data_IF_666093023519
#
_entry.id   IF_666093023519
#
_cell.length_a   1.000
_cell.length_b   1.000
_cell.length_c   1.000
_cell.angle_alpha   90.00
_cell.angle_beta   90.00
_cell.angle_gamma   90.00
#
_symmetry.space_group_name_H-M   'P 1'
#
loop_
_entity.id
_entity.type
_entity.pdbx_description
1 polymer ?
#
# COMPACT_ATOMS: atom_id res chain seq x y z
N UNK A 1 25.12 -18.02 13.72
CA UNK A 1 24.90 -17.55 12.64
C UNK A 1 23.57 -17.45 12.39
N UNK A 2 22.55 -16.01 12.35
CA UNK A 2 21.09 -16.11 11.82
C UNK A 2 20.84 -16.50 10.40
N UNK A 3 19.97 -17.79 10.37
CA UNK A 3 19.71 -18.69 9.17
C UNK A 3 19.14 -17.18 8.19
N UNK A 4 18.91 -17.78 6.85
CA UNK A 4 18.41 -16.94 5.86
C UNK A 4 16.58 -16.94 5.84
N UNK A 5 16.34 -16.18 4.92
CA UNK A 5 14.48 -15.97 4.87
C UNK A 5 14.26 -17.72 3.70
N UNK A 6 15.09 -17.64 2.87
CA UNK A 6 14.86 -19.09 2.23
C UNK A 6 14.74 -20.09 2.68
N UNK A 7 15.83 -20.42 4.04
CA UNK A 7 16.38 -21.57 4.67
C UNK A 7 15.10 -21.84 5.45
N UNK A 8 14.36 -20.95 6.23
CA UNK A 8 13.78 -21.10 7.17
C UNK A 8 11.82 -21.17 6.94
N UNK A 9 11.79 -20.44 5.44
CA UNK A 9 10.49 -20.64 4.53
C UNK A 9 10.64 -22.48 4.01
N UNK A 10 11.52 -22.48 3.49
CA UNK A 10 11.95 -24.00 2.88
C UNK A 10 11.38 -25.19 4.22
N UNK A 11 11.96 -24.79 5.60
CA UNK A 11 11.68 -25.47 6.54
C UNK A 11 10.26 -26.06 6.50
N UNK A 12 9.40 -24.70 6.84
CA UNK A 12 7.92 -24.65 7.36
C UNK A 12 6.80 -25.13 6.10
N UNK A 13 7.66 -24.95 4.79
CA UNK A 13 6.77 -25.62 3.53
C UNK A 13 6.85 -27.13 3.69
N UNK A 14 7.83 -27.77 4.05
CA UNK A 14 8.02 -29.11 4.33
C UNK A 14 7.69 -29.54 5.59
N UNK A 15 7.49 -28.66 6.88
CA UNK A 15 6.69 -29.00 7.83
C UNK A 15 5.24 -29.08 7.47
N UNK A 16 4.82 -28.36 6.63
CA UNK A 16 3.32 -28.31 6.17
C UNK A 16 2.92 -29.31 5.56
N UNK A 17 4.11 -30.18 4.48
CA UNK A 17 3.89 -31.16 3.88
C UNK A 17 3.73 -32.44 5.06
N UNK A 18 3.75 -32.31 5.84
CA UNK A 18 3.99 -33.52 7.03
C UNK A 18 5.17 -34.09 6.96
N UNK A 19 6.06 -33.88 6.81
CA UNK A 19 7.36 -34.17 6.91
C UNK A 19 8.03 -33.88 8.39
N UNK A 20 8.45 -35.45 9.02
CA UNK A 20 9.24 -35.04 10.09
C UNK A 20 10.52 -34.06 10.08
N UNK A 21 10.93 -33.98 11.42
CA UNK A 21 12.28 -32.92 11.69
C UNK A 21 13.33 -33.38 11.18
N UNK A 22 13.87 -34.81 11.22
CA UNK A 22 14.78 -35.64 10.50
C UNK A 22 15.04 -35.54 9.35
N UNK A 23 13.70 -35.47 8.30
CA UNK A 23 13.56 -35.67 7.02
C UNK A 23 13.80 -34.57 6.81
N UNK A 24 13.18 -33.61 6.98
CA UNK A 24 13.52 -31.70 6.59
C UNK A 24 15.53 -31.19 6.62
N UNK A 25 15.55 -31.72 7.84
CA UNK A 25 16.93 -31.45 8.22
C UNK A 25 17.90 -32.11 7.33
N UNK A 26 17.54 -33.35 7.20
CA UNK A 26 18.51 -34.13 5.93
C UNK A 26 18.48 -33.24 4.41
N UNK A 27 17.00 -32.94 4.46
CA UNK A 27 16.62 -32.43 2.64
C UNK A 27 17.13 -31.14 2.61
N UNK A 28 17.41 -30.10 3.44
CA UNK A 28 17.80 -28.56 3.85
C UNK A 28 18.63 -28.75 4.25
N UNK A 29 19.92 -29.76 4.62
CA UNK A 29 20.82 -29.61 5.33
C UNK A 29 21.09 -28.89 6.63
N UNK A 30 20.20 -28.55 7.15
CA UNK A 30 19.71 -27.61 8.30
C UNK A 30 19.68 -28.51 9.65
N UNK A 31 20.96 -28.44 10.51
CA UNK A 31 20.71 -29.12 11.78
C UNK A 31 19.45 -29.45 12.48
N UNK A 32 18.99 -30.57 12.60
CA UNK A 32 17.65 -30.93 13.53
C UNK A 32 17.40 -29.96 14.74
N UNK A 33 18.53 -29.66 15.34
CA UNK A 33 17.68 -28.36 16.53
C UNK A 33 17.21 -27.18 15.90
N UNK A 34 18.10 -26.70 15.11
CA UNK A 34 17.37 -25.58 14.17
C UNK A 34 16.32 -25.91 13.55
N UNK A 35 15.86 -26.77 12.76
CA UNK A 35 14.92 -27.34 12.35
C UNK A 35 13.53 -27.06 13.68
N UNK A 36 13.59 -27.77 14.39
CA UNK A 36 12.98 -27.80 15.70
C UNK A 36 12.67 -26.40 16.34
N UNK A 37 13.62 -25.79 16.50
CA UNK A 37 13.88 -24.15 17.14
C UNK A 37 12.88 -23.92 15.68
N UNK A 38 12.60 -23.57 14.69
CA UNK A 38 12.39 -22.66 13.56
C UNK A 38 10.54 -22.78 13.56
N UNK A 39 10.32 -24.93 13.92
CA UNK A 39 8.70 -25.31 14.10
C UNK A 39 8.26 -24.72 15.21
N UNK A 40 8.96 -24.69 16.25
CA UNK A 40 8.66 -24.15 17.71
C UNK A 40 8.57 -22.28 17.40
N UNK A 41 9.22 -21.52 16.99
CA UNK A 41 9.05 -20.34 17.09
C UNK A 41 8.00 -19.80 16.16
N UNK A 42 7.68 -20.63 14.85
CA UNK A 42 6.56 -19.92 14.18
C UNK A 42 5.84 -20.80 14.02
N UNK A 43 5.53 -22.26 14.11
CA UNK A 43 4.54 -23.28 14.41
C UNK A 43 4.01 -23.07 12.34
N UNK A 44 3.96 -22.44 11.48
CA UNK A 44 3.70 -22.70 10.45
C UNK A 44 4.09 -20.95 9.36
N UNK A 45 4.21 -21.76 8.22
CA UNK A 45 4.39 -20.78 6.99
C UNK A 45 3.68 -18.98 7.45
N UNK A 46 2.40 -19.32 7.36
CA UNK A 46 1.65 -17.54 7.31
C UNK A 46 2.39 -17.28 8.72
N UNK A 47 2.95 -18.00 9.79
CA UNK A 47 3.21 -17.08 10.91
C UNK A 47 4.68 -16.52 10.96
N UNK A 48 5.11 -17.25 9.90
CA UNK A 48 6.35 -17.02 9.50
C UNK A 48 6.87 -15.76 8.85
N UNK A 49 5.84 -15.91 7.45
CA UNK A 49 5.84 -14.73 6.82
C UNK A 49 5.33 -13.64 7.38
N UNK A 50 4.25 -13.68 8.61
CA UNK A 50 4.01 -12.44 9.31
C UNK A 50 5.05 -11.85 10.45
N UNK A 51 5.73 -13.04 11.24
CA UNK A 51 6.90 -12.84 11.92
C UNK A 51 7.87 -11.97 11.18
N UNK A 52 8.23 -12.55 10.23
CA UNK A 52 9.79 -11.87 9.51
C UNK A 52 9.10 -10.80 8.61
N UNK A 53 8.12 -10.58 8.18
CA UNK A 53 7.65 -8.92 7.71
C UNK A 53 7.42 -8.44 9.09
N UNK A 54 6.65 -8.57 10.08
CA UNK A 54 7.05 -8.05 11.01
C UNK A 54 8.10 -7.27 11.91
N UNK A 55 9.33 -8.20 11.78
CA UNK A 55 10.58 -8.20 12.99
C UNK A 55 11.37 -7.36 12.04
N UNK A 56 11.06 -6.90 10.58
CA UNK A 56 11.45 -6.35 9.01
C UNK A 56 10.73 -4.73 9.36
N UNK A 57 9.68 -4.28 9.16
CA UNK A 57 8.70 -3.57 8.92
C UNK A 57 8.64 -3.21 10.70
N UNK A 58 9.05 -4.04 11.64
CA UNK A 58 8.77 -3.45 12.96
C UNK A 58 9.70 -2.46 13.55
N UNK A 59 10.86 -2.50 12.80
CA UNK A 59 11.92 -1.15 13.07
C UNK A 59 11.59 -0.09 12.72
N UNK A 60 11.22 -0.28 11.23
CA UNK A 60 11.30 0.82 11.01
C UNK A 60 9.55 1.60 10.89
N UNK A 61 8.11 0.58 10.90
CA UNK A 61 7.00 1.02 11.11
C UNK A 61 6.13 1.11 12.17
N UNK A 62 6.97 0.15 12.70
CA UNK A 62 6.46 -0.08 14.47
C UNK A 62 6.72 0.38 15.75
N UNK A 63 8.47 0.59 15.37
CA UNK A 63 9.66 0.67 16.71
C UNK A 63 9.23 1.88 17.65
N UNK A 64 8.90 2.90 16.57
CA UNK A 64 9.18 4.43 17.87
C UNK A 64 7.96 4.43 18.47
N UNK A 65 7.97 4.18 20.15
CA UNK A 65 6.64 4.72 20.70
C UNK A 65 6.84 6.23 21.26
N UNK A 66 6.59 6.90 19.89
CA UNK A 66 6.63 8.32 19.58
C UNK A 66 5.85 9.05 18.47
N UNK A 67 5.62 10.63 18.45
CA UNK A 67 4.88 10.97 17.10
C UNK A 67 5.78 11.06 15.99
N UNK A 68 6.43 10.26 15.72
CA UNK A 68 7.59 9.43 14.73
C UNK A 68 6.75 8.71 14.25
N UNK A 69 6.40 7.67 15.06
CA UNK A 69 5.30 6.31 14.04
C UNK A 69 4.04 6.74 13.87
N UNK A 70 2.98 7.66 14.17
CA UNK A 70 1.97 8.45 13.73
C UNK A 70 2.33 8.64 12.43
N UNK A 71 3.16 9.71 12.34
CA UNK A 71 3.90 10.35 11.32
C UNK A 71 3.86 9.11 9.90
N UNK A 72 4.60 7.89 10.12
CA UNK A 72 4.91 6.88 9.21
C UNK A 72 3.96 6.57 8.81
N UNK A 73 3.35 6.11 9.53
CA UNK A 73 1.88 5.01 9.98
C UNK A 73 0.74 6.36 8.72
N UNK A 74 0.56 7.44 9.06
CA UNK A 74 -0.51 8.30 8.30
C UNK A 74 0.56 8.41 6.64
N UNK A 75 1.96 8.57 6.41
CA UNK A 75 2.62 8.86 5.22
C UNK A 75 2.24 7.19 4.72
N UNK A 76 2.59 6.42 5.28
CA UNK A 76 2.42 5.14 4.64
C UNK A 76 1.20 4.61 4.43
N UNK A 77 -0.36 4.86 4.64
CA UNK A 77 -1.73 4.67 4.31
C UNK A 77 -1.80 5.54 2.80
N UNK A 78 -1.09 7.07 3.07
CA UNK A 78 -1.53 7.74 1.74
C UNK A 78 -0.88 7.42 1.23
N UNK A 79 0.93 6.79 0.59
CA UNK A 79 1.73 6.13 -0.07
C UNK A 79 0.82 4.57 -0.90
N UNK A 80 0.41 4.28 0.48
CA UNK A 80 -0.35 2.70 -0.44
C UNK A 80 -1.52 3.04 -1.06
N UNK A 81 -2.17 4.09 -0.71
CA UNK A 81 -3.30 4.37 -1.83
C UNK A 81 -2.78 5.04 -3.21
N UNK A 82 -1.97 6.17 -3.30
CA UNK A 82 -1.33 6.25 -4.63
C UNK A 82 -0.35 5.22 -5.51
N UNK A 83 0.43 4.20 -4.15
CA UNK A 83 0.91 2.77 -5.08
C UNK A 83 -0.07 1.95 -5.91
N UNK A 84 -1.62 1.94 -4.82
CA UNK A 84 -2.19 1.06 -5.21
C UNK A 84 -3.19 1.52 -6.84
N UNK A 85 -3.17 3.57 -6.85
CA UNK A 85 -3.39 3.53 -8.06
C UNK A 85 -2.72 3.37 -8.90
N UNK A 86 -1.34 4.76 -9.21
CA UNK A 86 -0.96 5.49 -10.23
C UNK A 86 0.78 4.20 -9.95
N UNK A 87 0.61 3.60 -9.00
CA UNK A 87 1.78 3.01 -8.59
C UNK A 87 2.65 1.75 -9.63
N UNK A 88 3.79 1.57 -9.23
CA UNK A 88 3.75 0.20 -9.58
C UNK A 88 5.69 -0.09 -9.02
N UNK A 89 5.87 -1.31 -8.12
CA UNK A 89 6.89 -1.51 -7.90
C UNK A 89 7.64 -2.81 -8.90
N UNK A 90 8.88 -2.44 -9.15
CA UNK A 90 9.41 -3.81 -10.16
C UNK A 90 10.90 -3.83 -9.58
N UNK A 91 11.43 -5.12 -10.20
CA UNK A 91 12.71 -5.28 -9.70
C UNK A 91 13.38 -5.00 -10.62
N UNK A 92 14.84 -4.51 -10.08
CA UNK A 92 15.86 -4.02 -10.72
C UNK A 92 17.58 -4.85 -10.27
N UNK A 93 18.58 -5.35 -11.38
CA UNK A 93 19.37 -5.92 -11.14
C UNK A 93 19.78 -6.04 -9.78
N UNK A 94 20.12 -5.49 -8.91
CA UNK A 94 20.73 -4.99 -7.37
C UNK A 94 19.60 -4.88 -6.49
N UNK A 95 18.53 -4.21 -6.91
CA UNK A 95 17.33 -3.35 -5.64
C UNK A 95 16.09 -3.44 -6.23
N UNK A 96 14.95 -3.09 -5.82
CA UNK A 96 13.84 -2.74 -6.34
C UNK A 96 13.15 -1.20 -5.98
N UNK A 97 12.70 -0.84 -7.40
CA UNK A 97 12.47 0.33 -7.83
C UNK A 97 10.97 0.51 -7.52
N UNK A 98 10.20 1.65 -6.69
CA UNK A 98 9.05 1.97 -6.86
C UNK A 98 8.94 3.44 -7.98
N UNK A 99 7.97 3.39 -8.76
CA UNK A 99 7.82 4.66 -9.58
C UNK A 99 5.89 5.02 -8.84
N UNK A 100 5.65 6.06 -8.61
CA UNK A 100 4.55 6.72 -8.62
C UNK A 100 4.53 7.85 -10.19
N UNK A 101 3.64 8.03 -10.88
CA UNK A 101 3.44 8.42 -11.94
C UNK A 101 1.92 9.37 -11.40
N UNK A 102 2.66 10.99 -11.93
CA UNK A 102 1.37 11.75 -11.28
C UNK A 102 1.47 12.61 -12.73
N UNK A 103 0.57 13.48 -12.55
CA UNK A 103 -0.22 14.53 -13.55
C UNK A 103 0.65 15.82 -13.25
N UNK A 104 1.54 16.17 -13.98
CA UNK A 104 2.24 17.82 -13.89
C UNK A 104 1.61 18.91 -13.67
N UNK A 105 0.28 19.04 -13.82
CA UNK A 105 -0.63 19.95 -13.24
C UNK A 105 -0.73 19.76 -11.36
N UNK A 106 -0.55 19.20 -10.84
CA UNK A 106 -0.92 19.19 -10.00
C UNK A 106 0.16 19.02 -8.59
N UNK A 107 1.44 19.61 -8.72
CA UNK A 107 2.56 20.42 -8.03
C UNK A 107 2.54 19.61 -6.40
N UNK A 108 0.97 20.17 -5.42
CA UNK A 108 0.64 19.75 -4.24
C UNK A 108 1.10 18.41 -3.91
N UNK A 109 0.24 17.62 -5.03
CA UNK A 109 -0.26 15.90 -4.77
C UNK A 109 1.90 15.37 -5.02
N UNK A 110 2.51 15.83 -6.06
CA UNK A 110 3.64 15.29 -6.31
C UNK A 110 4.43 15.91 -4.95
N UNK A 111 4.54 16.75 -4.52
CA UNK A 111 5.47 17.27 -3.12
C UNK A 111 4.90 16.12 -1.98
N UNK A 112 3.58 16.18 -2.00
CA UNK A 112 2.65 14.69 -0.78
C UNK A 112 2.88 13.82 -1.08
N UNK A 113 3.43 13.52 -2.10
CA UNK A 113 4.03 11.64 -2.90
C UNK A 113 5.43 11.45 -2.27
N UNK A 114 6.38 12.56 -2.86
CA UNK A 114 7.55 12.79 -2.80
C UNK A 114 8.03 12.60 -0.74
N UNK A 115 7.13 13.31 -0.16
CA UNK A 115 7.13 13.41 1.30
C UNK A 115 6.99 12.42 1.58
N UNK A 116 6.00 11.74 1.53
CA UNK A 116 5.08 10.46 2.35
C UNK A 116 6.63 9.06 2.13
N UNK A 117 6.55 9.50 0.67
CA UNK A 117 7.83 8.31 0.64
C UNK A 117 9.12 8.45 1.12
N UNK A 118 9.89 9.89 1.24
CA UNK A 118 10.76 10.19 2.22
C UNK A 118 10.45 10.10 3.64
N UNK A 119 9.28 10.09 4.19
CA UNK A 119 9.06 9.95 5.28
C UNK A 119 9.29 8.38 6.33
N UNK A 120 8.59 7.42 5.03
CA UNK A 120 8.83 6.06 4.79
C UNK A 120 10.20 5.43 4.98
N UNK A 121 10.90 5.89 3.97
CA UNK A 121 12.49 5.93 3.31
C UNK A 121 13.28 6.84 3.89
N UNK A 122 14.05 7.48 5.15
CA UNK A 122 14.47 8.50 5.33
C UNK A 122 15.91 8.53 5.01
N UNK A 123 16.39 7.43 4.80
CA UNK A 123 17.92 7.50 4.28
C UNK A 123 18.11 7.09 2.39
N UNK A 124 16.67 7.05 2.22
CA UNK A 124 16.59 6.96 0.20
C UNK A 124 16.16 7.80 -0.26
N UNK A 125 17.10 8.42 -1.08
CA UNK A 125 16.96 9.39 -2.21
C UNK A 125 15.80 9.35 -3.34
N UNK A 126 15.12 10.43 -3.22
CA UNK A 126 13.41 10.40 -3.40
C UNK A 126 13.79 11.25 -5.04
N UNK A 127 13.53 10.67 -6.15
CA UNK A 127 13.45 11.49 -7.40
C UNK A 127 12.41 11.85 -7.87
N UNK A 128 12.31 13.22 -8.74
CA UNK A 128 11.30 13.89 -9.10
C UNK A 128 11.25 14.18 -10.32
N UNK A 129 11.07 13.04 -11.29
CA UNK A 129 11.54 13.13 -12.85
C UNK A 129 10.46 13.24 -13.71
N UNK A 130 10.51 14.73 -13.86
CA UNK A 130 9.75 15.32 -15.70
C UNK A 130 9.82 14.02 -16.32
N UNK A 131 8.58 13.90 -16.89
CA UNK A 131 9.22 12.83 -18.20
C UNK A 131 8.43 13.53 -19.58
N UNK A 132 8.55 12.67 -20.82
CA UNK A 132 8.35 12.77 -22.08
C UNK A 132 6.59 12.83 -22.32
N UNK A 133 5.88 14.12 -21.46
CA UNK A 133 4.61 14.12 -21.21
C UNK A 133 4.31 15.34 -20.27
N UNK A 134 2.90 15.13 -19.63
CA UNK A 134 2.43 15.79 -19.07
C UNK A 134 2.01 15.47 -17.64
N UNK A 135 3.35 14.46 -17.28
CA UNK A 135 3.30 13.69 -15.87
C UNK A 135 4.92 13.94 -15.69
N UNK A 136 4.88 13.61 -13.87
CA UNK A 136 6.24 13.33 -13.75
C UNK A 136 6.06 12.45 -13.06
N UNK A 137 7.22 11.64 -12.80
CA UNK A 137 7.56 10.26 -11.93
C UNK A 137 8.30 10.87 -10.45
N UNK A 138 7.70 10.43 -9.71
CA UNK A 138 8.36 9.93 -8.17
C UNK A 138 8.50 8.95 -7.95
N UNK A 139 10.16 8.50 -7.43
CA UNK A 139 10.20 7.20 -7.49
C UNK A 139 11.81 6.74 -6.37
N UNK A 140 11.86 5.87 -5.95
CA UNK A 140 12.81 5.50 -5.08
C UNK A 140 13.40 4.11 -5.51
N UNK A 141 14.86 4.26 -4.73
CA UNK A 141 15.43 2.19 -4.69
C UNK A 141 15.44 2.09 -3.49
N UNK A 142 15.09 0.96 -3.18
CA UNK A 142 14.70 -0.17 -1.92
C UNK A 142 15.13 -1.29 -1.95
N UNK A 143 15.56 -2.08 -0.93
CA UNK A 143 15.45 -3.81 -1.29
C UNK A 143 13.61 -4.23 0.10
N UNK A 144 13.65 -2.63 0.57
CA UNK A 144 12.40 -2.92 1.64
C UNK A 144 11.04 -2.68 0.82
N UNK A 145 10.71 -2.38 0.12
CA UNK A 145 9.57 -2.21 -0.73
C UNK A 145 8.99 -3.20 -1.21
N UNK A 146 9.83 -4.26 -1.30
CA UNK A 146 8.93 -5.86 -1.46
C UNK A 146 8.13 -5.99 0.23
N UNK A 147 8.72 -5.39 1.37
CA UNK A 147 7.80 -5.64 2.69
C UNK A 147 7.03 -4.76 2.38
N UNK A 148 6.95 -3.33 2.38
CA UNK A 148 6.25 -2.37 2.71
C UNK A 148 5.01 -2.63 1.23
N UNK A 149 5.17 -2.91 0.20
CA UNK A 149 4.32 -3.00 -1.48
C UNK A 149 4.13 -4.47 -1.30
N UNK A 150 4.03 -5.63 -0.77
CA UNK A 150 3.54 -6.64 -0.78
C UNK A 150 2.47 -7.09 -1.82
N UNK A 151 2.46 -6.65 -2.23
CA UNK A 151 1.15 -6.63 -3.45
C UNK A 151 2.02 -6.25 -4.58
N UNK A 152 3.37 -6.38 -4.50
CA UNK A 152 4.00 -6.67 -6.06
C UNK A 152 3.51 -7.92 -6.75
N UNK A 153 4.05 -7.87 -8.20
CA UNK A 153 3.67 -8.90 -8.78
C UNK A 153 3.47 -8.82 -10.16
N UNK A 154 3.76 -10.12 -11.11
CA UNK A 154 3.88 -10.17 -12.23
C UNK A 154 2.36 -9.38 -13.15
N UNK A 155 2.37 -8.77 -14.47
CA UNK A 155 1.24 -8.70 -15.32
C UNK A 155 0.57 -7.32 -14.51
N UNK A 156 -0.45 -7.16 -15.21
CA UNK A 156 -1.30 -5.69 -14.65
C UNK A 156 -1.84 -6.01 -13.75
N UNK A 157 -1.88 -4.87 -12.56
CA UNK A 157 -2.41 -4.69 -11.21
C UNK A 157 -3.90 -5.16 -10.91
N UNK A 158 -4.76 -4.54 -11.75
CA UNK A 158 -6.13 -5.20 -12.37
C UNK A 158 -6.27 -6.54 -12.37
N UNK A 159 -5.47 -7.36 -12.78
CA UNK A 159 -5.68 -8.69 -13.69
C UNK A 159 -5.25 -9.76 -12.31
N UNK A 160 -4.76 -9.43 -11.45
CA UNK A 160 -4.61 -10.18 -9.91
C UNK A 160 -5.16 -10.02 -8.44
N UNK A 161 -5.51 -10.80 -7.87
CA UNK A 161 -5.73 -10.19 -6.24
C UNK A 161 -5.00 -8.94 -5.71
N UNK A 162 -5.40 -8.19 -5.14
CA UNK A 162 -4.64 -7.07 -4.22
C UNK A 162 -5.39 -7.27 -2.98
N UNK A 163 -4.52 -8.19 -1.93
CA UNK A 163 -4.59 -8.49 -0.64
C UNK A 163 -4.33 -7.48 -0.04
N UNK A 164 -4.79 -6.98 1.13
CA UNK A 164 -3.56 -6.17 2.36
C UNK A 164 -3.61 -6.91 3.26
N UNK A 165 -2.43 -7.15 3.66
CA UNK A 165 -1.74 -8.21 5.00
C UNK A 165 -2.17 -7.58 5.98
N UNK A 166 -2.31 -8.25 7.01
CA UNK A 166 -3.18 -7.76 8.33
C UNK A 166 -2.99 -6.41 9.32
N UNK A 167 -1.53 -6.27 8.85
CA UNK A 167 -0.44 -4.83 9.44
C UNK A 167 -1.15 -3.47 8.59
N UNK A 168 -1.02 -3.92 7.31
CA UNK A 168 -1.61 -3.12 6.82
C UNK A 168 -3.04 -2.69 6.38
N UNK A 169 -3.98 -3.40 6.69
CA UNK A 169 -5.58 -3.29 7.54
C UNK A 169 -5.50 -2.34 8.44
N UNK A 170 -4.89 -2.44 9.23
CA UNK A 170 -4.60 -1.96 11.04
C UNK A 170 -4.07 -0.27 10.68
N UNK A 171 -3.14 -0.26 9.44
CA UNK A 171 -2.66 1.60 9.38
C UNK A 171 -3.61 1.88 8.59
N UNK A 172 -4.74 0.97 7.55
CA UNK A 172 -5.86 1.91 6.59
C UNK A 172 -6.93 2.24 7.56
N UNK A 173 -7.31 1.02 8.49
CA UNK A 173 -8.76 1.49 9.04
C UNK A 173 -8.05 2.28 10.34
N UNK A 174 -6.96 2.78 10.83
CA UNK A 174 -6.50 3.69 12.03
C UNK A 174 -6.56 5.31 11.22
N UNK A 175 -6.30 5.00 9.94
CA UNK A 175 -5.58 6.02 9.12
C UNK A 175 -6.46 6.57 7.85
N UNK A 176 -8.21 6.51 7.74
CA UNK A 176 -8.79 5.99 6.72
C UNK A 176 -8.66 7.41 5.56
N UNK A 177 -8.63 8.48 6.33
CA UNK A 177 -8.73 9.39 5.70
C UNK A 177 -7.56 9.90 4.66
N UNK A 178 -6.58 9.48 5.44
CA UNK A 178 -4.75 9.50 4.99
C UNK A 178 -5.36 8.43 3.13
N UNK A 179 -5.73 7.22 3.68
CA UNK A 179 -5.80 5.99 2.36
C UNK A 179 -6.36 6.70 1.31
N UNK A 180 -8.14 7.39 2.01
CA UNK A 180 -8.44 7.42 0.83
C UNK A 180 -7.88 9.01 0.06
N UNK A 181 -7.19 9.87 0.95
CA UNK A 181 -6.67 10.70 0.17
C UNK A 181 -5.81 10.16 -0.84
N UNK A 182 -4.72 8.99 -0.17
CA UNK A 182 -4.26 8.70 -1.96
C UNK A 182 -4.25 7.95 -3.02
N UNK A 183 -5.46 7.31 -2.77
CA UNK A 183 -6.42 6.83 -3.44
C UNK A 183 -7.01 8.01 -4.57
N UNK A 184 -7.39 8.86 -3.69
CA UNK A 184 -8.10 10.01 -4.64
C UNK A 184 -7.44 10.71 -5.39
N UNK A 185 -6.13 10.95 -5.10
CA UNK A 185 -4.80 11.80 -5.46
C UNK A 185 -4.07 11.04 -6.90
N UNK A 186 -4.56 9.62 -6.64
CA UNK A 186 -4.75 8.73 -7.85
C UNK A 186 -5.38 8.68 -9.34
N UNK A 187 -7.01 7.62 -8.78
CA UNK A 187 -7.53 7.73 -9.93
C UNK A 187 -8.68 8.65 -8.98
N UNK A 188 -8.85 9.70 -8.66
CA UNK A 188 -10.08 10.52 -8.06
C UNK A 188 -10.64 11.19 -9.22
N UNK A 189 -11.08 12.40 -8.93
CA UNK A 189 -11.71 13.14 -9.52
C UNK A 189 -12.94 14.71 -8.88
N UNK A 190 -12.85 15.73 -9.01
CA UNK A 190 -13.74 16.81 -8.17
C UNK A 190 -13.91 17.40 -9.58
N UNK A 191 -15.54 17.25 -9.58
CA UNK A 191 -16.12 18.18 -10.63
C UNK A 191 -17.74 18.91 -10.69
N UNK A 192 -17.83 19.57 -10.78
CA UNK A 192 -19.48 20.19 -10.37
C UNK A 192 -20.43 20.08 -12.07
N UNK A 193 -21.40 20.09 -11.72
CA UNK A 193 -22.73 19.78 -12.88
C UNK A 193 -23.62 21.45 -12.25
N UNK A 194 -23.75 22.04 -13.15
CA UNK A 194 -24.30 23.27 -12.74
C UNK A 194 -25.95 23.43 -13.56
N UNK A 195 -26.77 23.61 -12.59
CA UNK A 195 -28.29 22.98 -12.96
C UNK A 195 -29.29 24.28 -12.68
N UNK A 196 -29.35 25.06 -13.44
CA UNK A 196 -30.47 26.88 -13.63
C UNK A 196 -29.53 27.29 -12.44
N UNK A 197 -28.03 27.81 -12.76
CA UNK A 197 -27.38 27.86 -12.22
C UNK A 197 -27.26 27.56 -10.36
N UNK A 198 -27.12 26.85 -10.23
CA UNK A 198 -26.86 26.08 -8.70
C UNK A 198 -25.59 24.97 -8.97
N UNK A 199 -24.50 25.35 -8.59
CA UNK A 199 -23.43 24.25 -8.56
C UNK A 199 -23.52 22.90 -7.60
N UNK A 200 -23.67 22.02 -8.21
CA UNK A 200 -23.45 20.58 -7.36
C UNK A 200 -22.16 19.75 -7.65
N UNK A 201 -21.04 20.47 -6.71
CA UNK A 201 -19.81 19.44 -6.38
C UNK A 201 -20.16 18.28 -6.15
N UNK A 202 -19.30 17.57 -6.65
CA UNK A 202 -19.02 15.70 -6.42
C UNK A 202 -17.56 15.35 -6.72
N UNK A 203 -17.24 14.08 -6.03
CA UNK A 203 -16.28 13.50 -5.74
C UNK A 203 -16.78 12.68 -6.62
N UNK A 204 -15.28 11.78 -7.31
CA UNK A 204 -15.25 10.79 -8.24
C UNK A 204 -14.41 10.35 -7.98
N UNK A 205 -14.07 8.52 -7.71
CA UNK A 205 -13.55 7.67 -7.98
C UNK A 205 -13.71 6.58 -9.03
N UNK A 206 -13.02 6.01 -9.85
CA UNK A 206 -12.80 4.94 -10.83
C UNK A 206 -11.51 4.18 -11.12
N UNK A 207 -11.69 2.96 -10.92
CA UNK A 207 -10.52 2.23 -10.63
C UNK A 207 -10.75 0.86 -11.63
N UNK A 208 -10.08 -0.05 -12.42
CA UNK A 208 -10.10 -1.18 -12.89
C UNK A 208 -10.25 -2.35 -12.20
N UNK A 209 -9.58 -2.31 -11.22
CA UNK A 209 -9.55 -3.54 -10.18
C UNK A 209 -10.48 -3.21 -9.05
N UNK A 210 -11.80 -4.30 -9.21
CA UNK A 210 -12.48 -4.79 -7.99
C UNK A 210 -12.12 -4.17 -6.63
N UNK A 211 -10.67 -4.93 -6.02
CA UNK A 211 -10.35 -4.87 -4.91
C UNK A 211 -9.98 -3.54 -4.39
N UNK A 212 -9.24 -2.92 -5.21
CA UNK A 212 -9.13 -1.21 -5.25
C UNK A 212 -10.13 -0.73 -4.46
N UNK A 213 -11.06 -0.79 -5.98
CA UNK A 213 -12.88 -0.22 -5.72
C UNK A 213 -13.49 -0.47 -4.35
N UNK A 214 -13.44 -1.58 -3.88
CA UNK A 214 -13.67 -2.07 -2.34
C UNK A 214 -13.16 -1.34 -1.01
N UNK A 215 -11.60 -1.18 -1.08
CA UNK A 215 -10.88 -0.60 -0.55
C UNK A 215 -11.06 0.80 -0.43
N UNK A 216 -11.38 0.89 -1.46
CA UNK A 216 -11.52 2.74 -1.61
C UNK A 216 -13.14 3.05 -0.68
N UNK A 217 -14.11 2.27 -1.12
CA UNK A 217 -15.86 1.67 -0.31
C UNK A 217 -15.35 2.12 1.09
N UNK A 218 -14.79 0.51 1.19
CA UNK A 218 -14.49 0.77 2.84
C UNK A 218 -13.81 1.90 3.46
N UNK A 219 -12.88 2.51 2.99
CA UNK A 219 -12.64 4.00 3.50
C UNK A 219 -13.52 4.89 3.49
N UNK A 220 -14.19 4.58 2.36
CA UNK A 220 -15.48 5.48 3.10
C UNK A 220 -16.72 5.55 3.22
N UNK A 221 -17.21 4.22 3.84
CA UNK A 221 -17.61 3.92 5.17
C UNK A 221 -16.83 4.25 6.72
N UNK A 222 -15.58 4.10 6.68
CA UNK A 222 -15.24 4.28 7.58
C UNK A 222 -14.66 6.23 8.41
N UNK A 223 -15.17 6.96 7.13
CA UNK A 223 -15.76 8.05 7.17
C UNK A 223 -16.51 8.59 7.26
N UNK A 224 -17.61 7.66 7.28
CA UNK A 224 -19.18 7.82 7.34
C UNK A 224 -19.53 8.67 6.00
N UNK A 225 -18.80 8.33 4.81
CA UNK A 225 -19.39 9.39 3.84
C UNK A 225 -20.22 8.07 2.97
N UNK A 226 -21.29 8.76 2.28
CA UNK A 226 -22.08 8.54 1.61
C UNK A 226 -22.02 8.33 -0.04
N UNK A 227 -21.93 7.37 -0.75
CA UNK A 227 -21.32 6.87 -1.96
C UNK A 227 -22.16 6.39 -2.41
N UNK A 228 -22.35 6.07 -3.67
CA UNK A 228 -23.06 5.30 -4.60
C UNK A 228 -22.48 4.83 -5.96
N UNK A 229 -22.71 4.07 -6.52
CA UNK A 229 -22.17 3.03 -7.47
C UNK A 229 -22.98 3.58 -9.24
N UNK A 230 -22.45 4.00 -10.49
CA UNK A 230 -22.94 4.25 -11.47
C UNK A 230 -23.58 2.44 -12.02
N UNK A 231 -24.20 2.44 -13.02
CA UNK A 231 -24.28 0.87 -13.28
C UNK A 231 -23.59 0.09 -14.26
N UNK A 232 -22.24 1.15 -14.71
CA UNK A 232 -20.67 0.49 -14.51
C UNK A 232 -20.58 0.33 -13.03
N UNK A 233 -20.21 -0.40 -12.57
CA UNK A 233 -19.70 -0.59 -11.05
C UNK A 233 -18.12 -0.24 -11.14
N UNK A 234 -18.20 0.47 -11.62
CA UNK A 234 -16.08 1.07 -11.42
C UNK A 234 -16.50 2.29 -11.28
N UNK A 235 -17.08 3.01 -11.15
CA UNK A 235 -17.32 4.38 -10.88
C UNK A 235 -18.35 4.82 -9.59
N UNK A 236 -17.43 4.77 -8.68
CA UNK A 236 -17.54 5.62 -7.42
C UNK A 236 -18.15 7.20 -6.79
N UNK A 237 -19.01 7.26 -6.76
CA UNK A 237 -19.57 8.89 -6.33
C UNK A 237 -19.99 9.49 -5.17
N UNK A 238 -19.51 10.44 -4.78
CA UNK A 238 -20.09 11.23 -3.61
C UNK A 238 -20.87 12.24 -3.68
N UNK A 239 -21.83 12.71 -3.69
CA UNK A 239 -22.34 13.85 -4.15
C UNK A 239 -23.35 14.37 -2.82
N UNK A 240 -23.32 13.75 -1.83
CA UNK A 240 -24.02 14.70 -0.76
C UNK A 240 -23.29 15.75 -0.29
N UNK A 241 -23.79 16.95 0.30
CA UNK A 241 -23.47 18.03 -0.20
C UNK A 241 -22.49 18.48 1.46
N UNK A 242 -23.02 17.38 2.34
CA UNK A 242 -22.46 17.30 3.87
C UNK A 242 -20.73 17.23 3.34
N UNK A 243 -21.08 15.12 2.94
CA UNK A 243 -19.62 14.92 2.48
C UNK A 243 -18.54 15.42 1.33
N UNK A 244 -19.03 16.12 0.88
CA UNK A 244 -18.41 17.11 -0.36
C UNK A 244 -17.59 18.05 0.47
N UNK A 245 -18.41 18.79 1.12
CA UNK A 245 -18.32 20.16 2.11
C UNK A 245 -17.02 19.63 2.89
N UNK A 246 -17.08 18.69 3.62
CA UNK A 246 -16.44 17.70 4.43
C UNK A 246 -14.98 17.54 3.48
N UNK A 247 -15.17 16.77 2.55
CA UNK A 247 -13.75 16.28 1.86
C UNK A 247 -13.32 17.61 1.41
N UNK A 248 -14.10 18.28 0.87
CA UNK A 248 -13.26 19.90 0.19
C UNK A 248 -12.47 20.73 1.16
N UNK A 249 -12.67 20.50 3.11
CA UNK A 249 -12.17 20.97 3.91
C UNK A 249 -11.25 20.16 4.38
N UNK A 250 -11.09 19.15 3.93
CA UNK A 250 -9.83 17.84 4.74
C UNK A 250 -8.90 17.35 3.49
N UNK A 251 -8.76 17.51 2.26
CA UNK A 251 -8.05 17.14 1.00
C UNK A 251 -8.06 18.55 0.22
N UNK A 252 -9.78 19.37 0.19
CA UNK A 252 -8.94 20.38 -1.04
C UNK A 252 -9.69 20.11 -2.14
N UNK A 253 -9.59 21.49 -3.27
CA UNK A 253 -9.77 20.59 -4.80
C UNK A 253 -8.82 20.29 -5.19
N UNK A 254 -8.39 19.09 -5.73
CA UNK A 254 -7.46 18.45 -6.44
C UNK A 254 -7.04 19.42 -7.40
N UNK A 255 -5.88 19.52 -6.57
CA UNK A 255 -4.92 20.83 -6.92
C UNK A 255 -3.25 19.86 -7.34
#
# INVERSE_FOLDING_TARGET
>A
MTRTFEEKKRVLELWAEGQNKLQIAKETGIPRGTVSDCIVEFGNLENFEQHYHQKKLSNAVFSVQDAGRLQIQKAYAYLLGMYLGDGTVSKIPKTYKLRIFLDSRYPHIINSCAQAMQTILPENKIGILPQKGNYVTVQCHSNTLIDLFPQFGNGRKHDRPIILMGWQQEIVDQYPLEFFRGLYHSDGSRFSSVIKGKDYPKYQFTNMSEDIRQMFIHACELLELHWTTKTSKRDIMISRREDVTYLDSVIGPKS
#
